data_IF_633323377945
#
_entry.id   IF_633323377945
#
_cell.length_a   1.000
_cell.length_b   1.000
_cell.length_c   1.000
_cell.angle_alpha   90.00
_cell.angle_beta   90.00
_cell.angle_gamma   90.00
#
_symmetry.space_group_name_H-M   'P 1'
#
loop_
_entity.id
_entity.type
_entity.pdbx_description
1 polymer ?
#
# COMPACT_ATOMS: atom_id res chain seq x y z
N UNK A 1 1.99 -2.86 22.14
CA UNK A 1 2.77 -2.18 21.26
C UNK A 1 2.20 -2.42 20.28
N UNK A 2 2.40 -4.02 19.80
CA UNK A 2 1.52 -4.13 18.12
C UNK A 2 0.65 -3.79 17.84
N UNK A 3 -0.34 -4.38 18.98
CA UNK A 3 -2.16 -3.25 18.50
C UNK A 3 -1.79 -2.08 18.22
N UNK A 4 -1.04 -1.23 18.80
CA UNK A 4 -1.11 0.46 18.12
C UNK A 4 -0.56 0.43 16.71
N UNK A 5 0.47 -0.31 16.74
CA UNK A 5 1.05 0.29 14.98
C UNK A 5 0.25 -0.81 14.17
N UNK A 6 -0.32 -2.10 14.37
CA UNK A 6 -1.70 -2.37 13.88
C UNK A 6 -2.78 -1.89 13.11
N UNK A 7 -3.03 -1.00 14.62
CA UNK A 7 -4.42 0.23 14.18
C UNK A 7 -3.96 1.45 13.16
N UNK A 8 -2.52 1.65 13.37
CA UNK A 8 -2.39 2.74 12.10
C UNK A 8 -2.42 1.90 10.94
N UNK A 9 -1.29 0.59 10.90
CA UNK A 9 -1.59 -0.11 9.23
C UNK A 9 -3.20 -0.75 8.70
N UNK A 10 -4.12 -0.95 9.60
CA UNK A 10 -5.06 -1.43 9.73
C UNK A 10 -5.80 0.02 8.87
N UNK A 11 -5.80 1.44 9.76
CA UNK A 11 -6.52 2.89 8.86
C UNK A 11 -5.61 3.08 7.18
N UNK A 12 -4.40 2.89 7.66
CA UNK A 12 -3.92 2.78 5.93
C UNK A 12 -4.24 2.29 4.90
N UNK A 13 -4.70 0.54 5.18
CA UNK A 13 -5.24 0.20 4.26
C UNK A 13 -6.68 -0.29 3.57
N UNK A 14 -7.25 0.27 5.29
CA UNK A 14 -8.64 0.62 4.88
C UNK A 14 -9.18 1.53 4.21
N UNK A 15 -8.28 2.90 4.37
CA UNK A 15 -8.87 3.69 3.56
C UNK A 15 -7.97 3.90 1.88
N UNK A 16 -7.08 3.06 1.52
CA UNK A 16 -6.26 2.95 0.37
C UNK A 16 -7.19 3.00 -0.40
N UNK A 17 -8.09 1.64 0.32
CA UNK A 17 -8.69 0.41 -0.46
C UNK A 17 -10.25 1.53 -0.36
N UNK A 18 -10.76 1.71 0.38
CA UNK A 18 -12.36 2.47 0.15
C UNK A 18 -12.18 3.70 -0.88
N UNK A 19 -10.69 4.49 -0.71
CA UNK A 19 -10.30 5.30 -1.94
C UNK A 19 -10.63 4.87 -3.55
N UNK A 20 -9.88 3.63 -3.74
CA UNK A 20 -10.00 2.96 -4.87
C UNK A 20 -11.36 2.44 -5.19
N UNK A 21 -12.16 1.54 -4.43
CA UNK A 21 -13.67 1.56 -4.65
C UNK A 21 -15.12 3.02 -5.10
N UNK A 22 -13.45 3.74 -4.10
CA UNK A 22 -14.70 5.31 -4.89
C UNK A 22 -14.63 5.60 -5.69
N UNK A 23 -13.31 5.35 -6.62
CA UNK A 23 -12.35 6.14 -7.65
C UNK A 23 -13.30 5.56 -8.51
N UNK A 24 -13.34 4.14 -8.35
CA UNK A 24 -13.76 2.97 -9.58
C UNK A 24 -15.72 3.20 -9.62
N UNK A 25 -16.15 3.24 -8.66
CA UNK A 25 -17.91 3.49 -8.45
C UNK A 25 -18.53 4.53 -8.19
N UNK A 26 -17.57 5.93 -7.78
CA UNK A 26 -18.61 6.87 -7.13
C UNK A 26 -18.29 8.29 -7.91
N UNK A 27 -16.21 8.38 -7.88
CA UNK A 27 -15.93 9.91 -7.84
C UNK A 27 -16.05 9.94 -9.05
N UNK A 28 -16.35 9.20 -10.39
CA UNK A 28 -16.62 9.89 -11.74
C UNK A 28 -18.11 10.13 -11.70
N UNK A 29 -19.13 9.99 -10.98
CA UNK A 29 -20.54 10.42 -11.25
C UNK A 29 -20.77 12.14 -10.17
N UNK A 30 -19.86 11.68 -8.75
CA UNK A 30 -19.62 12.69 -8.29
C UNK A 30 -19.28 14.12 -8.18
N UNK A 31 -18.28 13.82 -8.74
CA UNK A 31 -17.03 14.78 -9.34
C UNK A 31 -16.80 15.33 -10.89
N UNK A 32 -17.21 14.55 -11.49
CA UNK A 32 -16.67 14.60 -13.15
C UNK A 32 -18.09 14.35 -13.84
N UNK A 33 -19.20 14.81 -13.01
CA UNK A 33 -20.78 14.55 -13.67
C UNK A 33 -20.46 14.62 -15.57
N UNK A 34 -19.88 16.03 -15.82
CA UNK A 34 -20.05 16.78 -17.68
C UNK A 34 -19.12 16.12 -17.95
N UNK A 35 -18.35 15.11 -17.68
CA UNK A 35 -17.78 14.50 -18.67
C UNK A 35 -18.11 12.99 -19.42
N UNK A 36 -17.17 12.28 -20.72
CA UNK A 36 -17.47 11.35 -21.10
C UNK A 36 -17.30 9.99 -20.09
N UNK A 37 -17.96 9.26 -19.85
CA UNK A 37 -17.38 7.88 -18.98
C UNK A 37 -16.11 7.92 -19.26
N UNK A 38 -15.44 7.69 -20.08
CA UNK A 38 -13.96 7.65 -19.84
C UNK A 38 -13.42 8.39 -19.13
N UNK A 39 -13.35 9.83 -19.74
CA UNK A 39 -12.81 10.70 -19.16
C UNK A 39 -13.24 10.90 -17.78
N UNK A 40 -14.38 11.12 -17.41
CA UNK A 40 -14.52 10.45 -15.90
C UNK A 40 -14.18 9.07 -14.87
N UNK A 41 -14.01 8.06 -15.31
CA UNK A 41 -13.22 7.36 -15.14
C UNK A 41 -11.61 7.64 -15.05
N UNK A 42 -10.96 7.77 -15.55
CA UNK A 42 -9.59 8.41 -16.18
C UNK A 42 -8.88 9.33 -15.13
N UNK A 43 -9.78 10.35 -14.87
CA UNK A 43 -9.65 11.71 -13.69
C UNK A 43 -9.79 11.33 -12.23
N UNK A 44 -10.69 10.24 -12.48
CA UNK A 44 -11.41 9.71 -10.86
C UNK A 44 -10.08 8.84 -10.49
N UNK A 45 -9.25 7.81 -11.37
CA UNK A 45 -8.59 7.44 -11.12
C UNK A 45 -7.09 8.24 -11.18
N UNK A 46 -6.69 9.04 -11.85
CA UNK A 46 -5.85 10.39 -11.64
C UNK A 46 -6.08 10.61 -10.25
N UNK A 47 -6.96 11.05 -9.89
CA UNK A 47 -7.20 11.47 -8.28
C UNK A 47 -6.31 10.60 -7.39
N UNK A 48 -7.31 9.66 -7.51
CA UNK A 48 -6.71 8.18 -6.58
C UNK A 48 -5.14 8.17 -6.74
N UNK A 49 -4.57 8.47 -8.16
CA UNK A 49 -2.65 8.08 -7.88
C UNK A 49 -2.11 9.10 -7.71
N UNK A 50 -2.81 10.03 -7.22
CA UNK A 50 -1.86 11.40 -6.95
C UNK A 50 -1.36 10.93 -5.41
N UNK A 51 -1.77 10.16 -4.86
CA UNK A 51 -1.35 9.56 -3.39
C UNK A 51 0.14 9.47 -3.68
N UNK A 52 0.19 8.69 -4.55
CA UNK A 52 1.76 7.86 -4.82
C UNK A 52 2.91 8.98 -4.67
N UNK A 53 2.28 10.34 -5.31
CA UNK A 53 3.28 10.86 -5.90
C UNK A 53 3.77 12.24 -4.25
N UNK A 54 2.82 12.06 -3.30
CA UNK A 54 3.06 12.95 -2.17
C UNK A 54 4.00 11.72 -1.18
N UNK A 55 3.73 10.02 -1.27
CA UNK A 55 4.34 9.21 -0.32
C UNK A 55 5.69 9.35 0.02
N UNK A 56 6.52 9.60 -1.12
CA UNK A 56 7.90 9.76 -0.85
C UNK A 56 8.07 10.82 -0.07
N UNK A 57 7.58 12.21 -0.66
CA UNK A 57 7.29 13.11 0.26
C UNK A 57 7.44 13.30 1.90
N UNK A 58 6.33 12.47 2.18
CA UNK A 58 5.57 12.35 3.40
C UNK A 58 7.03 11.41 4.10
N UNK A 59 7.13 10.20 3.70
CA UNK A 59 8.26 9.52 4.23
C UNK A 59 9.65 10.95 4.28
N UNK A 60 10.47 11.59 3.65
CA UNK A 60 11.11 12.36 3.86
C UNK A 60 10.60 13.12 4.80
N UNK A 61 9.69 13.57 4.98
CA UNK A 61 9.38 14.85 6.10
C UNK A 61 9.46 13.99 7.29
N UNK A 62 8.35 13.24 7.17
CA UNK A 62 8.29 12.16 8.62
C UNK A 62 9.18 11.48 8.76
N UNK A 63 9.96 10.73 7.76
CA UNK A 63 11.38 10.44 8.50
C UNK A 63 12.08 11.26 9.04
N UNK A 64 12.55 12.57 8.57
CA UNK A 64 13.39 13.11 9.28
C UNK A 64 12.91 13.49 10.75
N UNK A 65 11.70 13.87 10.82
CA UNK A 65 11.27 13.93 12.75
C UNK A 65 11.30 12.43 13.03
N UNK A 66 10.97 11.54 12.57
CA UNK A 66 10.93 10.39 13.76
C UNK A 66 12.49 9.91 13.68
N UNK A 67 13.23 9.99 13.31
CA UNK A 67 15.11 10.00 13.57
C UNK A 67 15.29 10.98 14.39
N UNK A 68 14.40 12.28 13.95
CA UNK A 68 15.17 13.55 15.50
C UNK A 68 14.56 13.06 16.15
N UNK A 69 13.29 13.37 16.51
CA UNK A 69 12.15 13.62 17.56
C UNK A 69 11.04 12.25 18.50
N UNK A 70 11.84 10.90 17.82
CA UNK A 70 10.76 9.79 18.41
C UNK A 70 10.17 9.25 17.10
N UNK A 71 9.60 8.08 17.42
CA UNK A 71 9.12 7.24 16.78
C UNK A 71 7.64 7.76 17.21
N UNK A 72 7.60 7.35 17.96
CA UNK A 72 6.16 7.77 18.49
C UNK A 72 5.66 8.63 18.08
N UNK A 73 6.15 10.04 18.28
CA UNK A 73 5.47 11.07 18.34
C UNK A 73 5.53 11.23 16.90
N UNK A 74 5.73 11.17 16.02
CA UNK A 74 5.97 10.62 15.07
C UNK A 74 5.18 10.19 13.63
N UNK A 75 4.83 9.16 14.85
CA UNK A 75 3.41 8.24 14.30
C UNK A 75 2.39 9.18 14.80
N UNK A 76 1.85 9.75 15.68
CA UNK A 76 1.01 10.53 15.68
C UNK A 76 0.79 11.34 14.61
N UNK A 77 1.54 12.39 14.33
CA UNK A 77 1.61 13.04 13.56
C UNK A 77 1.30 12.70 12.28
N UNK A 78 1.70 11.71 11.54
CA UNK A 78 1.35 11.14 10.46
C UNK A 78 -0.17 10.53 10.92
N UNK A 79 -0.45 9.88 11.64
CA UNK A 79 -2.16 9.58 11.59
C UNK A 79 -3.17 11.02 11.42
N UNK A 80 -2.59 11.94 12.32
CA UNK A 80 -3.25 13.40 12.37
C UNK A 80 -3.62 13.79 11.37
N UNK A 81 -2.14 13.53 10.34
CA UNK A 81 -2.14 14.31 8.64
C UNK A 81 -3.13 13.14 7.94
N UNK A 82 -3.13 12.13 8.04
CA UNK A 82 -4.26 11.28 7.22
C UNK A 82 -5.47 11.17 7.72
N UNK A 83 -5.65 11.34 9.19
CA UNK A 83 -6.96 11.45 9.25
C UNK A 83 -8.09 12.99 8.67
N UNK A 84 -6.99 13.92 8.65
CA UNK A 84 -7.63 14.61 8.44
C UNK A 84 -7.96 15.18 6.72
N UNK A 85 -6.64 14.20 6.23
CA UNK A 85 -7.58 13.83 4.44
C UNK A 85 -8.32 13.47 4.45
N UNK A 86 -8.88 11.80 5.39
CA UNK A 86 -9.79 11.23 5.33
C UNK A 86 -10.98 12.12 5.40
N UNK A 87 -10.67 12.28 6.49
CA UNK A 87 -11.98 13.26 6.77
C UNK A 87 -12.77 14.69 5.51
N UNK A 88 -11.59 15.08 5.36
CA UNK A 88 -12.01 16.22 4.24
C UNK A 88 -12.39 15.25 3.17
N UNK A 89 -12.28 14.30 2.66
CA UNK A 89 -12.47 13.95 1.49
C UNK A 89 -14.04 13.63 2.30
N UNK A 90 -14.52 12.89 3.03
CA UNK A 90 -15.99 12.38 3.40
C UNK A 90 -16.41 13.27 3.85
N UNK A 91 -16.45 14.91 4.08
CA UNK A 91 -17.09 15.84 4.20
C UNK A 91 -16.75 17.12 2.55
N UNK A 92 -16.30 16.44 1.83
CA UNK A 92 -15.93 17.20 0.50
C UNK A 92 -17.50 16.98 -0.75
N UNK A 93 -18.00 18.27 -0.88
CA UNK A 93 -19.25 18.79 -1.19
C UNK A 93 -18.95 18.23 -2.72
N UNK A 94 -20.23 17.62 -3.42
CA UNK A 94 -20.12 17.26 -4.94
C UNK A 94 -20.14 18.75 -5.51
N UNK A 95 -19.73 18.12 -6.90
CA UNK A 95 -19.09 18.82 -8.41
C UNK A 95 -20.86 19.69 -8.38
N UNK A 96 -21.81 18.83 -8.11
CA UNK A 96 -23.54 19.65 -8.23
C UNK A 96 -23.40 20.73 -7.10
N UNK A 97 -22.75 20.86 -6.27
CA UNK A 97 -23.29 21.63 -5.18
C UNK A 97 -21.95 23.23 -4.89
N UNK A 98 -20.56 22.82 -5.47
CA UNK A 98 -19.62 23.85 -5.48
C UNK A 98 -18.89 23.76 -6.70
N UNK A 99 -19.19 23.12 -7.92
CA UNK A 99 -18.05 23.20 -9.22
C UNK A 99 -16.84 22.63 -8.91
N UNK A 100 -16.25 23.37 -9.43
CA UNK A 100 -14.86 22.53 -9.80
C UNK A 100 -14.07 22.82 -8.39
N UNK A 101 -14.63 23.31 -7.37
CA UNK A 101 -13.86 23.54 -6.20
C UNK A 101 -13.82 22.40 -5.19
N UNK A 102 -14.56 21.60 -6.08
CA UNK A 102 -15.05 20.26 -5.20
C UNK A 102 -13.87 19.70 -5.57
N UNK A 103 -13.43 19.20 -6.39
CA UNK A 103 -12.35 18.82 -7.34
C UNK A 103 -11.04 19.09 -6.88
N UNK A 104 -10.76 20.29 -6.53
CA UNK A 104 -9.94 21.39 -5.92
C UNK A 104 -9.36 20.63 -4.28
N UNK A 105 -10.65 20.49 -3.89
CA UNK A 105 -10.65 19.69 -2.03
C UNK A 105 -10.43 18.50 -2.27
N UNK A 106 -11.03 17.80 -3.12
CA UNK A 106 -10.72 16.34 -3.41
C UNK A 106 -9.52 16.06 -3.42
N UNK A 107 -8.35 16.80 -4.44
CA UNK A 107 -7.14 16.37 -4.61
C UNK A 107 -6.40 16.91 -3.33
N UNK A 108 -6.75 18.22 -2.48
CA UNK A 108 -5.82 18.73 -2.14
C UNK A 108 -5.83 17.67 -0.37
N UNK A 109 -7.13 16.97 0.18
CA UNK A 109 -7.63 16.14 0.87
C UNK A 109 -6.34 14.42 0.92
N UNK A 110 -6.35 14.23 -0.83
CA UNK A 110 -5.86 13.34 -1.07
C UNK A 110 -4.09 12.91 -1.11
N UNK A 111 -3.71 14.77 -1.33
CA UNK A 111 -2.39 15.00 -1.46
C UNK A 111 -1.89 14.76 0.19
N UNK A 112 -2.70 15.46 0.95
CA UNK A 112 -2.86 15.49 2.81
C UNK A 112 -2.42 14.28 3.41
N UNK A 113 -4.16 12.92 2.41
CA UNK A 113 -3.80 12.14 3.06
C UNK A 113 -2.03 11.11 2.94
N UNK A 114 -1.85 10.91 1.78
CA UNK A 114 -0.78 10.97 0.93
C UNK A 114 0.54 11.05 1.84
N UNK A 115 0.91 12.35 1.84
CA UNK A 115 1.73 12.88 2.87
C UNK A 115 1.60 11.83 4.31
N UNK A 116 0.77 12.11 4.90
CA UNK A 116 0.59 11.24 5.79
C UNK A 116 1.08 9.22 5.91
N UNK A 117 0.67 9.42 4.57
CA UNK A 117 0.92 7.68 4.66
C UNK A 117 2.54 7.29 4.31
N UNK A 118 2.57 8.86 3.91
CA UNK A 118 4.74 8.20 3.41
C UNK A 118 5.03 8.03 4.48
N UNK A 119 4.99 8.78 5.71
CA UNK A 119 5.56 8.43 6.90
C UNK A 119 4.92 7.55 7.60
N UNK A 120 4.04 6.66 7.36
CA UNK A 120 3.57 5.68 8.29
C UNK A 120 4.60 4.26 8.18
N UNK A 121 4.63 4.16 6.97
CA UNK A 121 5.20 3.11 6.82
C UNK A 121 6.89 3.04 7.91
N UNK A 122 7.43 3.44 7.38
CA UNK A 122 8.98 3.77 8.09
C UNK A 122 9.00 3.73 9.55
N UNK A 123 8.12 4.07 10.72
CA UNK A 123 7.77 4.76 11.49
C UNK A 123 7.44 3.09 12.42
N UNK A 124 6.00 2.63 11.45
CA UNK A 124 5.93 1.09 12.25
C UNK A 124 6.53 0.33 11.97
N UNK A 125 7.28 -0.02 11.08
CA UNK A 125 8.31 -0.87 10.98
C UNK A 125 9.61 -0.36 11.49
N UNK A 126 9.93 0.24 11.81
CA UNK A 126 11.20 0.83 12.64
C UNK A 126 11.01 0.30 14.16
N UNK A 127 9.85 1.01 14.57
CA UNK A 127 8.99 0.77 15.59
C UNK A 127 9.00 -0.83 16.46
N UNK A 128 8.08 -1.21 15.53
CA UNK A 128 7.93 -2.74 15.65
C UNK A 128 9.62 -3.98 15.65
N UNK A 129 10.29 -3.23 14.85
CA UNK A 129 11.47 -3.89 14.72
C UNK A 129 12.59 -3.45 15.92
N UNK A 130 12.86 -2.83 15.97
CA UNK A 130 13.15 -2.04 17.49
C UNK A 130 12.89 -2.57 18.77
N UNK A 131 11.77 -2.75 19.01
CA UNK A 131 10.78 -3.67 20.49
C UNK A 131 11.41 -5.24 20.18
N UNK A 132 11.12 -5.41 18.93
CA UNK A 132 11.31 -7.00 18.55
C UNK A 132 13.57 -7.32 18.47
N UNK A 133 14.14 -6.31 18.62
CA UNK A 133 15.60 -6.26 18.70
C UNK A 133 16.04 -7.62 18.94
N UNK A 134 15.88 -8.08 20.57
CA UNK A 134 16.13 -9.37 20.75
C UNK A 134 15.40 -10.43 20.51
N UNK A 135 14.56 -10.52 19.75
CA UNK A 135 13.62 -11.58 19.34
C UNK A 135 14.12 -12.20 18.00
N UNK A 136 14.07 -13.55 17.99
CA UNK A 136 14.17 -14.73 16.51
C UNK A 136 13.15 -14.31 15.51
N UNK A 137 11.87 -13.56 15.94
CA UNK A 137 10.94 -13.61 15.34
C UNK A 137 10.09 -11.86 15.37
N UNK A 138 11.48 -11.56 14.60
CA UNK A 138 11.59 -10.17 14.11
C UNK A 138 10.52 -9.83 13.09
N UNK A 139 10.70 -10.53 11.74
CA UNK A 139 9.46 -10.45 10.90
C UNK A 139 7.84 -10.94 11.36
N UNK A 140 8.29 -11.82 11.88
CA UNK A 140 6.33 -12.27 12.52
C UNK A 140 6.01 -11.06 13.33
N UNK A 141 6.76 -10.30 14.34
CA UNK A 141 6.41 -9.44 14.52
C UNK A 141 6.05 -8.23 13.89
N UNK A 142 6.44 -7.95 12.88
CA UNK A 142 5.95 -7.24 11.67
C UNK A 142 5.15 -7.19 11.27
N UNK A 143 3.55 -8.68 11.45
CA UNK A 143 3.01 -8.55 10.94
C UNK A 143 1.63 -7.65 11.47
N UNK A 144 2.19 -6.82 12.68
CA UNK A 144 1.06 -6.02 13.13
C UNK A 144 1.56 -4.42 11.97
N UNK A 145 2.47 -4.39 11.41
CA UNK A 145 2.79 -3.10 10.83
C UNK A 145 2.11 -2.89 9.35
N UNK A 146 1.74 -4.14 8.79
CA UNK A 146 0.85 -3.92 7.15
C UNK A 146 0.21 -4.80 7.30
N UNK A 147 -1.06 -4.80 7.75
CA UNK A 147 -2.08 -5.66 7.83
C UNK A 147 -3.14 -5.68 6.36
N UNK A 148 -2.53 -5.45 5.34
CA UNK A 148 -3.21 -5.70 4.00
C UNK A 148 -4.37 -6.43 3.87
N UNK A 149 -4.30 -7.97 3.45
CA UNK A 149 -5.94 -8.19 3.18
C UNK A 149 -7.09 -8.10 4.62
N UNK A 150 -6.53 -7.79 5.74
CA UNK A 150 -7.54 -7.52 6.57
C UNK A 150 -8.24 -5.91 5.84
N UNK A 151 -7.61 -5.16 6.06
CA UNK A 151 -7.80 -3.61 5.80
C UNK A 151 -8.68 -3.81 4.09
N UNK A 152 -8.16 -4.51 2.92
CA UNK A 152 -8.94 -4.61 1.91
C UNK A 152 -10.37 -4.84 2.00
N UNK A 153 -10.67 -6.66 3.14
CA UNK A 153 -11.64 -7.10 3.54
C UNK A 153 -12.72 -6.06 3.72
N UNK A 154 -12.24 -5.51 4.76
CA UNK A 154 -12.89 -4.28 6.11
C UNK A 154 -13.23 -3.07 5.04
N UNK A 155 -12.73 -2.80 3.73
CA UNK A 155 -13.18 -1.68 2.78
C UNK A 155 -14.35 -2.37 1.86
N UNK A 156 -14.01 -3.33 1.41
CA UNK A 156 -14.94 -4.17 0.07
C UNK A 156 -15.97 -4.26 0.90
N UNK A 157 -16.16 -5.03 1.97
CA UNK A 157 -17.77 -5.00 3.02
C UNK A 157 -18.09 -3.93 3.50
N UNK A 158 -17.69 -2.71 3.68
CA UNK A 158 -18.26 -1.58 3.70
C UNK A 158 -18.72 -1.12 3.39
N UNK A 159 -18.37 -0.61 1.64
CA UNK A 159 -18.60 -0.80 0.56
C UNK A 159 -19.78 -1.22 -0.33
N UNK A 160 -20.21 -2.58 -0.05
CA UNK A 160 -21.02 -3.35 -0.75
C UNK A 160 -21.96 -3.38 0.19
N UNK A 161 -21.86 -3.65 1.33
CA UNK A 161 -22.98 -3.55 2.26
C UNK A 161 -23.86 -2.20 2.38
N UNK A 162 -23.08 -1.24 2.20
CA UNK A 162 -23.67 0.18 2.20
C UNK A 162 -24.05 0.06 0.59
N UNK A 163 -23.93 -0.01 -0.28
CA UNK A 163 -24.49 0.21 -1.63
C UNK A 163 -25.58 -0.34 -1.55
N UNK A 164 -25.58 -1.93 -1.11
CA UNK A 164 -26.73 -2.92 -1.09
C UNK A 164 -28.24 -2.34 0.03
N UNK A 165 -27.64 -1.71 0.55
CA UNK A 165 -28.31 -1.28 2.19
C UNK A 165 -29.18 -0.03 1.43
N UNK A 166 -28.41 1.18 0.97
CA UNK A 166 -28.69 2.54 0.89
C UNK A 166 -29.04 2.73 -0.98
N UNK A 167 -28.96 1.97 -1.39
CA UNK A 167 -29.14 1.90 -3.07
C UNK A 167 -28.76 3.31 -3.89
N UNK A 168 -29.70 4.00 -3.92
CA UNK A 168 -30.06 5.47 -4.82
C UNK A 168 -29.20 6.68 -4.00
N UNK A 169 -29.39 6.33 -2.40
CA UNK A 169 -28.54 7.14 -1.65
C UNK A 169 -27.00 6.57 -1.39
N UNK A 170 -26.73 5.78 -1.90
CA UNK A 170 -25.30 5.53 -2.04
C UNK A 170 -24.33 6.63 -2.40
N UNK A 171 -25.16 6.96 -3.92
CA UNK A 171 -24.04 7.90 -4.41
C UNK A 171 -24.15 9.60 -4.25
N UNK A 172 -25.62 9.41 -3.18
CA UNK A 172 -25.68 11.11 -2.56
C UNK A 172 -24.94 11.37 -1.31
N UNK A 173 -24.67 10.34 -0.26
CA UNK A 173 -24.43 10.41 0.78
C UNK A 173 -23.81 9.41 1.70
N UNK A 174 -24.38 7.65 0.72
CA UNK A 174 -23.66 6.51 1.61
C UNK A 174 -21.74 6.40 0.94
N UNK A 175 -21.27 6.66 -0.24
CA UNK A 175 -20.10 6.43 0.11
C UNK A 175 -19.42 7.55 0.79
N UNK A 176 -19.58 8.52 1.95
CA UNK A 176 -18.91 9.15 2.56
C UNK A 176 -19.49 8.35 3.76
N UNK A 177 -19.63 7.56 4.35
CA UNK A 177 -19.74 6.51 5.61
C UNK A 177 -18.30 6.41 5.55
N UNK A 178 -18.09 5.38 5.27
CA UNK A 178 -16.66 4.62 5.22
C UNK A 178 -15.09 5.85 5.66
N UNK A 179 -15.48 6.94 4.64
CA UNK A 179 -14.68 7.98 5.55
C UNK A 179 -14.14 8.43 6.47
N UNK A 180 -15.65 8.96 7.12
CA UNK A 180 -16.06 9.34 8.21
C UNK A 180 -15.43 8.08 9.59
N UNK A 181 -16.18 7.19 8.81
CA UNK A 181 -15.46 6.27 9.73
C UNK A 181 -14.14 5.51 9.86
N UNK A 182 -13.17 5.85 8.72
CA UNK A 182 -12.03 6.04 8.89
C UNK A 182 -11.30 6.94 9.53
N UNK A 183 -12.34 8.33 9.97
CA UNK A 183 -11.19 9.11 10.23
C UNK A 183 -11.59 8.97 11.88
N UNK A 184 -12.87 8.28 12.10
CA UNK A 184 -13.20 8.15 13.39
C UNK A 184 -12.08 6.82 13.87
N UNK A 185 -11.24 6.20 13.27
CA UNK A 185 -10.76 5.32 13.60
C UNK A 185 -8.99 5.77 13.86
N UNK A 186 -9.37 6.65 13.15
CA UNK A 186 -7.68 7.60 13.51
C UNK A 186 -7.74 8.38 14.72
N UNK A 187 -9.07 8.52 15.68
CA UNK A 187 -9.30 9.13 16.96
C UNK A 187 -8.68 7.22 17.68
N UNK A 188 -9.27 6.82 17.43
CA UNK A 188 -8.86 5.14 18.18
C UNK A 188 -7.30 5.22 18.04
N UNK A 189 -6.86 5.23 17.20
CA UNK A 189 -5.66 4.84 16.86
C UNK A 189 -4.80 5.98 17.68
N UNK A 190 -5.11 7.63 17.60
CA UNK A 190 -4.16 8.66 18.67
C UNK A 190 -4.33 8.02 20.12
N UNK A 191 -5.63 7.30 20.65
CA UNK A 191 -5.58 7.17 21.74
C UNK A 191 -4.88 5.64 22.51
N UNK A 192 -4.88 5.13 21.44
CA UNK A 192 -3.94 3.60 21.53
C UNK A 192 -2.31 4.02 21.72
N UNK A 193 -2.21 4.88 20.33
CA UNK A 193 -0.32 5.51 20.53
C UNK A 193 0.15 6.89 21.21
N UNK A 194 -0.76 7.10 21.97
CA UNK A 194 -0.66 8.03 23.27
C UNK A 194 -0.25 7.22 24.60
N UNK A 195 -0.71 5.83 24.46
CA UNK A 195 0.03 4.39 25.61
C UNK A 195 1.31 4.22 25.24
N UNK A 196 1.80 4.31 24.27
CA UNK A 196 2.79 3.66 23.48
C UNK A 196 4.21 4.42 24.00
N UNK A 197 5.27 3.47 24.48
CA UNK A 197 5.90 3.92 24.49
C UNK A 197 7.00 4.05 23.53
N UNK A 198 8.31 4.84 23.66
CA UNK A 198 9.23 5.27 22.64
C UNK A 198 10.42 4.11 22.39
N UNK A 199 10.87 3.98 21.39
CA UNK A 199 12.11 2.90 21.04
C UNK A 199 12.79 3.08 22.14
N UNK A 200 12.96 1.60 22.89
CA UNK A 200 14.23 1.57 23.76
C UNK A 200 16.08 1.74 23.27
N UNK A 201 15.84 1.51 21.46
CA UNK A 201 17.00 1.91 20.80
C UNK A 201 17.21 2.93 20.32
N UNK A 202 15.78 3.89 20.46
CA UNK A 202 15.86 5.49 19.91
C UNK A 202 16.25 5.83 21.73
N UNK A 203 15.81 5.59 22.74
CA UNK A 203 16.09 6.15 23.96
C UNK A 203 17.76 5.86 24.18
N UNK A 204 18.24 5.20 23.56
CA UNK A 204 19.64 4.63 23.62
C UNK A 204 20.27 5.91 22.77
N UNK A 205 19.60 6.22 21.86
CA UNK A 205 20.69 7.02 21.20
C UNK A 205 20.80 8.94 21.82
N UNK A 206 19.33 9.09 22.32
CA UNK A 206 19.37 10.35 22.49
C UNK A 206 20.09 10.33 24.26
N UNK A 207 19.96 9.49 25.16
CA UNK A 207 21.20 9.28 26.24
C UNK A 207 22.71 9.46 25.63
N UNK A 208 22.89 9.06 24.53
CA UNK A 208 24.47 9.04 23.80
C UNK A 208 24.52 9.97 23.37
N UNK A 209 23.47 10.68 23.26
CA UNK A 209 23.95 12.19 22.11
C UNK A 209 23.86 12.36 20.72
N UNK A 210 24.08 11.29 20.38
CA UNK A 210 24.08 10.35 19.04
C UNK A 210 23.09 10.53 17.61
N UNK A 211 21.86 11.46 18.00
CA UNK A 211 20.86 12.39 17.10
C UNK A 211 21.69 12.23 16.26
N UNK A 212 21.58 12.44 14.49
CA UNK A 212 21.56 13.10 13.86
C UNK A 212 20.86 14.18 13.58
N UNK A 213 21.33 15.61 13.28
CA UNK A 213 20.81 16.62 12.59
C UNK A 213 19.61 16.58 11.59
N UNK A 214 20.11 15.82 10.46
CA UNK A 214 19.52 16.14 9.41
C UNK A 214 19.27 14.53 8.72
N UNK A 215 18.93 13.53 9.20
CA UNK A 215 18.80 12.27 9.29
C UNK A 215 18.39 12.17 7.85
N UNK A 216 17.07 12.17 7.15
CA UNK A 216 16.26 12.09 5.83
C UNK A 216 17.69 12.53 4.75
N UNK A 217 17.79 13.60 4.91
CA UNK A 217 19.29 14.18 3.88
C UNK A 217 20.22 13.07 3.82
N UNK A 218 20.65 12.97 5.13
CA UNK A 218 22.20 12.07 5.21
C UNK A 218 22.01 10.60 4.45
N UNK A 219 20.69 9.73 5.02
CA UNK A 219 20.26 8.58 4.26
C UNK A 219 20.29 8.57 2.74
N UNK A 220 19.39 9.80 2.17
CA UNK A 220 19.52 10.37 0.57
C UNK A 220 20.95 9.92 0.01
N UNK A 221 21.83 11.09 0.77
CA UNK A 221 23.18 10.76 0.43
C UNK A 221 24.00 9.94 0.19
N UNK A 222 23.91 9.17 1.60
CA UNK A 222 24.72 7.90 2.12
C UNK A 222 24.43 6.30 1.62
N UNK A 223 23.12 6.21 1.89
CA UNK A 223 22.35 4.93 1.26
C UNK A 223 21.25 4.88 -0.24
N UNK A 224 21.32 5.74 -0.61
CA UNK A 224 20.49 6.21 -2.10
C UNK A 224 20.56 5.05 -2.98
N UNK A 225 21.73 4.20 -2.92
CA UNK A 225 21.60 2.65 -3.82
C UNK A 225 21.20 2.27 -3.14
N UNK A 226 21.50 1.75 -1.63
CA UNK A 226 20.35 0.64 -0.80
C UNK A 226 18.71 0.96 -1.27
N UNK A 227 18.48 2.60 -1.10
CA UNK A 227 17.02 3.07 -0.98
C UNK A 227 16.28 2.40 -2.63
N UNK A 228 17.09 2.90 -3.53
CA UNK A 228 17.15 2.41 -5.23
C UNK A 228 16.31 1.05 -5.09
N UNK A 229 17.88 -0.10 -4.19
CA UNK A 229 17.61 -1.27 -5.02
C UNK A 229 16.45 -2.17 -3.98
N UNK A 230 16.22 -1.43 -2.75
CA UNK A 230 15.27 -2.08 -1.79
C UNK A 230 14.00 -1.71 -2.62
N UNK A 231 13.81 -0.15 -3.14
CA UNK A 231 12.67 0.61 -3.82
C UNK A 231 12.51 -0.97 -5.12
N UNK A 232 13.16 -1.07 -6.06
CA UNK A 232 13.18 -1.93 -7.03
C UNK A 232 12.45 -3.47 -6.37
N UNK A 233 13.18 -4.03 -5.30
CA UNK A 233 12.76 -5.13 -4.83
C UNK A 233 11.15 -5.13 -4.40
N UNK A 234 10.99 -3.95 -4.10
CA UNK A 234 9.39 -3.97 -4.03
C UNK A 234 8.44 -3.67 -4.77
N UNK A 235 8.65 -3.16 -5.87
CA UNK A 235 7.79 -2.80 -6.68
C UNK A 235 6.97 -3.75 -7.57
N UNK A 236 7.56 -5.52 -7.64
CA UNK A 236 6.48 -6.36 -8.28
C UNK A 236 5.53 -6.64 -7.08
N UNK A 237 5.17 -6.18 -5.94
CA UNK A 237 4.30 -6.37 -4.80
C UNK A 237 3.34 -5.46 -4.82
N UNK A 238 3.78 -3.93 -5.31
CA UNK A 238 2.49 -3.01 -5.32
C UNK A 238 2.06 -3.31 -6.73
N UNK A 239 3.04 -3.25 -7.86
CA UNK A 239 2.04 -3.34 -9.38
C UNK A 239 1.30 -4.38 -9.44
N UNK A 240 1.47 -5.85 -9.00
CA UNK A 240 0.70 -7.30 -9.57
C UNK A 240 -0.89 -6.28 -8.74
N UNK A 241 -0.67 -6.14 -7.28
CA UNK A 241 -1.70 -5.55 -6.48
C UNK A 241 -2.06 -4.25 -7.45
N UNK A 242 -2.10 -3.24 -7.36
CA UNK A 242 -2.52 -1.95 -7.58
C UNK A 242 -3.15 -1.59 -8.64
N UNK A 243 -1.72 -2.02 -9.87
CA UNK A 243 -2.15 -2.03 -11.24
C UNK A 243 -3.23 -3.41 -12.08
N UNK A 244 -2.33 -4.57 -11.81
CA UNK A 244 -3.05 -5.80 -12.16
C UNK A 244 -4.25 -6.07 -11.69
N UNK A 245 -4.17 -6.63 -10.12
CA UNK A 245 -5.21 -7.61 -9.79
C UNK A 245 -6.65 -6.64 -9.24
N UNK A 246 -6.45 -5.78 -8.83
CA UNK A 246 -7.78 -5.06 -8.41
C UNK A 246 -8.45 -3.88 -9.78
N UNK A 247 -7.10 -2.69 -10.34
CA UNK A 247 -8.21 -2.37 -11.97
C UNK A 247 -8.32 -3.31 -13.28
N UNK A 248 -6.97 -3.66 -13.70
CA UNK A 248 -6.79 -4.18 -15.04
C UNK A 248 -7.59 -5.73 -14.54
N UNK A 249 -7.31 -6.60 -13.95
CA UNK A 249 -8.67 -7.78 -14.18
C UNK A 249 -10.23 -7.11 -13.76
N UNK A 250 -10.68 -6.67 -13.10
CA UNK A 250 -11.44 -5.99 -12.71
C UNK A 250 -12.09 -5.69 -14.02
N UNK A 251 -11.30 -4.52 -14.91
CA UNK A 251 -11.60 -4.10 -15.97
C UNK A 251 -12.04 -5.05 -17.04
N UNK A 252 -10.87 -5.88 -17.23
CA UNK A 252 -11.09 -6.73 -18.39
C UNK A 252 -12.13 -7.91 -18.38
N UNK A 253 -12.28 -8.37 -16.89
CA UNK A 253 -13.50 -9.16 -17.30
C UNK A 253 -15.08 -8.55 -17.43
N UNK A 254 -15.15 -7.85 -16.70
CA UNK A 254 -16.68 -6.43 -17.27
C UNK A 254 -16.00 -6.45 -17.98
N UNK A 255 -15.53 -6.14 -19.59
CA UNK A 255 -15.47 -5.90 -20.82
C UNK A 255 -16.02 -7.21 -21.95
N UNK A 256 -15.45 -8.71 -20.72
CA UNK A 256 -15.50 -9.76 -21.56
C UNK A 256 -16.86 -10.12 -20.73
N UNK A 257 -17.90 -9.38 -20.58
CA UNK A 257 -19.45 -9.48 -19.80
C UNK A 257 -19.18 -10.69 -18.95
N UNK A 258 -18.14 -10.39 -18.10
CA UNK A 258 -18.01 -11.70 -16.60
C UNK A 258 -18.90 -9.86 -15.42
N UNK A 259 -19.95 -10.58 -14.59
CA UNK A 259 -20.58 -9.63 -13.88
C UNK A 259 -19.47 -8.66 -12.57
N UNK A 260 -19.48 -7.38 -12.48
CA UNK A 260 -18.73 -7.06 -11.66
C UNK A 260 -18.89 -7.39 -10.18
N UNK A 261 -19.86 -7.97 -9.96
CA UNK A 261 -19.98 -8.81 -8.61
C UNK A 261 -19.16 -10.10 -8.55
N UNK A 262 -19.07 -10.85 -9.55
CA UNK A 262 -17.98 -11.98 -9.67
C UNK A 262 -16.80 -11.60 -9.70
N UNK A 263 -16.54 -10.75 -10.45
CA UNK A 263 -14.92 -10.52 -10.58
C UNK A 263 -14.53 -9.86 -9.18
N UNK A 264 -15.04 -9.15 -8.28
CA UNK A 264 -14.61 -8.62 -7.20
C UNK A 264 -14.65 -9.49 -6.33
N UNK A 265 -15.41 -10.84 -6.11
CA UNK A 265 -15.55 -11.67 -5.80
C UNK A 265 -14.90 -12.40 -5.79
N UNK A 266 -14.38 -12.60 -6.67
CA UNK A 266 -12.94 -13.53 -6.61
C UNK A 266 -11.94 -12.87 -6.40
N UNK A 267 -11.78 -11.55 -6.18
CA UNK A 267 -10.46 -10.88 -5.39
C UNK A 267 -10.44 -11.11 -4.04
N UNK A 268 -11.88 -10.86 -3.56
CA UNK A 268 -12.38 -11.70 -1.86
C UNK A 268 -11.85 -12.79 -1.67
N UNK A 269 -12.00 -13.73 -2.18
CA UNK A 269 -11.51 -15.05 -2.05
C UNK A 269 -10.37 -15.40 -1.99
N UNK A 270 -9.30 -14.32 -3.33
CA UNK A 270 -7.67 -14.38 -2.83
C UNK A 270 -7.10 -13.47 -1.78
N UNK A 271 -8.30 -12.65 -1.61
CA UNK A 271 -7.44 -11.78 -0.51
C UNK A 271 -7.73 -12.89 1.11
N UNK A 272 -8.80 -13.39 1.28
CA UNK A 272 -9.12 -14.36 2.22
C UNK A 272 -7.37 -15.35 2.37
N UNK A 273 -7.45 -15.75 1.20
CA UNK A 273 -6.32 -17.03 1.05
C UNK A 273 -4.96 -16.03 1.55
N UNK A 274 -4.92 -15.00 0.79
CA UNK A 274 -4.04 -13.61 1.07
C UNK A 274 -3.47 -13.57 2.60
N UNK A 275 -4.20 -13.96 3.67
CA UNK A 275 -4.10 -14.06 4.89
C UNK A 275 -3.34 -15.27 5.54
N UNK A 276 -3.36 -16.28 5.05
CA UNK A 276 -2.74 -17.39 5.05
C UNK A 276 -1.08 -17.55 4.70
N UNK A 277 -1.54 -17.13 3.57
CA UNK A 277 -0.16 -16.92 2.84
C UNK A 277 0.92 -15.57 3.26
N UNK A 278 0.50 -14.35 3.67
CA UNK A 278 0.51 -13.30 4.36
C UNK A 278 1.31 -14.13 5.95
N UNK A 279 0.57 -14.44 6.88
CA UNK A 279 1.54 -15.43 7.86
C UNK A 279 2.65 -16.55 7.12
N UNK A 280 2.38 -17.27 6.10
CA UNK A 280 3.36 -17.83 5.80
C UNK A 280 4.71 -17.09 5.61
N UNK A 281 4.43 -16.17 4.65
CA UNK A 281 5.58 -15.30 4.67
C UNK A 281 6.29 -14.67 5.63
N UNK A 282 5.89 -14.40 6.67
CA UNK A 282 6.13 -13.89 8.38
C UNK A 282 7.26 -14.87 8.27
N UNK A 283 6.29 -16.38 8.96
CA UNK A 283 7.28 -17.52 9.34
C UNK A 283 8.61 -17.63 8.60
N UNK A 284 8.07 -17.57 7.24
CA UNK A 284 9.15 -17.94 6.01
C UNK A 284 10.75 -16.51 6.30
N UNK A 285 10.68 -15.71 6.63
CA UNK A 285 10.97 -14.39 6.69
C UNK A 285 11.86 -15.00 8.10
N UNK A 286 11.31 -15.65 9.22
CA UNK A 286 12.00 -15.83 10.61
C UNK A 286 12.97 -16.88 10.13
N UNK A 287 12.25 -18.20 9.21
CA UNK A 287 12.78 -19.65 9.70
C UNK A 287 14.29 -19.42 8.70
N UNK A 288 13.73 -19.26 7.20
CA UNK A 288 15.19 -19.15 6.23
C UNK A 288 15.52 -17.83 6.24
N UNK A 289 15.40 -16.73 6.18
CA UNK A 289 15.84 -15.34 6.30
C UNK A 289 15.12 -14.70 5.39
N UNK A 290 15.50 -13.33 5.42
CA UNK A 290 14.53 -12.39 4.93
C UNK A 290 14.65 -12.61 3.36
N UNK A 291 16.21 -12.43 2.76
CA UNK A 291 16.57 -12.61 1.44
C UNK A 291 16.15 -13.46 0.51
N UNK A 292 16.24 -14.75 1.16
CA UNK A 292 15.71 -16.69 0.67
C UNK A 292 14.28 -16.19 0.43
N UNK A 293 13.34 -16.22 1.43
CA UNK A 293 12.12 -15.82 2.12
C UNK A 293 11.01 -14.16 0.56
N UNK A 294 12.38 -13.68 0.09
CA UNK A 294 11.88 -12.41 -1.16
C UNK A 294 12.05 -13.42 -2.18
N UNK A 295 13.30 -14.46 -2.24
CA UNK A 295 13.28 -14.93 -3.53
C UNK A 295 12.37 -16.28 -3.69
N UNK A 296 11.60 -16.92 -3.13
CA UNK A 296 10.81 -17.83 -2.69
C UNK A 296 9.64 -17.05 -3.57
N UNK A 297 9.10 -16.24 -2.91
CA UNK A 297 7.86 -15.25 -3.31
C UNK A 297 7.82 -14.84 -4.38
N UNK A 298 9.50 -14.16 -4.92
CA UNK A 298 9.58 -13.72 -6.49
C UNK A 298 9.22 -14.86 -7.49
N UNK A 299 10.14 -15.55 -7.37
CA UNK A 299 9.53 -16.91 -8.11
C UNK A 299 8.30 -17.42 -7.93
N UNK A 300 7.69 -17.32 -7.45
CA UNK A 300 6.18 -18.00 -7.23
C UNK A 300 5.74 -17.29 -8.24
N UNK A 301 5.46 -15.44 -8.15
CA UNK A 301 5.38 -14.42 -8.40
C UNK A 301 5.36 -14.44 -9.91
N UNK A 302 6.57 -14.59 -10.36
CA UNK A 302 6.78 -15.08 -11.85
C UNK A 302 5.88 -16.21 -12.74
N UNK A 303 6.25 -17.11 -12.05
CA UNK A 303 5.19 -18.24 -12.13
C UNK A 303 3.83 -17.89 -11.97
N UNK A 304 3.06 -17.02 -11.24
CA UNK A 304 1.84 -16.84 -10.84
C UNK A 304 1.42 -15.49 -12.61
N UNK A 305 2.50 -14.68 -12.58
CA UNK A 305 2.26 -13.71 -13.49
C UNK A 305 2.15 -14.48 -15.15
N UNK A 306 2.75 -15.43 -15.28
CA UNK A 306 2.90 -15.81 -16.33
C UNK A 306 1.00 -16.49 -16.47
N UNK A 307 0.96 -17.84 -15.57
CA UNK A 307 -0.09 -18.45 -15.50
C UNK A 307 -1.75 -17.26 -15.68
N UNK A 308 -1.40 -16.30 -14.81
CA UNK A 308 -2.53 -15.87 -14.56
C UNK A 308 -3.49 -15.27 -15.98
N UNK A 309 -2.61 -14.67 -17.03
CA UNK A 309 -3.48 -14.40 -17.66
C UNK A 309 -4.28 -15.31 -18.63
N UNK A 310 -3.70 -16.39 -19.14
CA UNK A 310 -4.00 -17.10 -19.48
C UNK A 310 -5.07 -18.16 -18.63
N UNK A 311 -5.22 -17.76 -17.32
CA UNK A 311 -6.44 -18.20 -16.46
C UNK A 311 -7.47 -17.80 -16.81
N UNK A 312 -7.29 -16.36 -16.47
CA UNK A 312 -8.96 -14.63 -16.63
C UNK A 312 -9.12 -15.12 -18.32
N UNK A 313 -8.54 -15.45 -19.36
CA UNK A 313 -8.84 -15.23 -20.16
C UNK A 313 -10.08 -16.69 -21.01
N UNK A 314 -9.99 -17.32 -19.73
CA UNK A 314 -10.91 -18.93 -20.23
C UNK A 314 -12.72 -18.30 -19.96
N UNK A 315 -12.58 -17.06 -19.25
CA UNK A 315 -13.57 -16.93 -18.85
C UNK A 315 -14.42 -17.89 -18.20
N UNK A 316 -13.53 -18.89 -17.57
CA UNK A 316 -14.16 -19.59 -16.53
C UNK A 316 -14.24 -19.14 -15.25
N UNK A 317 -15.32 -19.50 -14.26
CA UNK A 317 -15.67 -18.80 -13.30
C UNK A 317 -14.58 -19.55 -12.23
N UNK A 318 -14.26 -20.68 -12.13
CA UNK A 318 -13.25 -21.43 -11.21
C UNK A 318 -11.96 -20.83 -11.80
N UNK A 319 -11.63 -20.80 -12.97
CA UNK A 319 -10.27 -20.96 -13.07
C UNK A 319 -9.72 -19.17 -13.05
N UNK A 320 -10.74 -18.21 -13.20
CA UNK A 320 -10.00 -16.97 -12.51
C UNK A 320 -10.05 -16.60 -10.98
N UNK A 321 -11.01 -17.79 -10.30
CA UNK A 321 -10.71 -17.75 -8.83
C UNK A 321 -9.20 -18.31 -8.66
N UNK A 322 -8.75 -18.85 -9.21
CA UNK A 322 -7.37 -19.82 -9.45
C UNK A 322 -6.56 -18.71 -9.50
N UNK A 323 -6.87 -18.13 -10.51
CA UNK A 323 -5.93 -16.66 -11.44
C UNK A 323 -5.44 -15.72 -10.16
N UNK A 324 -6.32 -15.10 -9.43
CA UNK A 324 -6.65 -14.51 -8.42
C UNK A 324 -6.15 -14.69 -7.25
N UNK A 325 -6.33 -16.07 -6.64
CA UNK A 325 -5.25 -16.54 -5.75
C UNK A 325 -4.21 -16.32 -5.74
N UNK A 326 -3.80 -17.27 -6.89
CA UNK A 326 -2.46 -17.25 -7.51
C UNK A 326 -1.51 -16.06 -7.52
N UNK A 327 -2.02 -14.79 -7.94
CA UNK A 327 -1.31 -13.90 -8.15
C UNK A 327 -0.99 -12.92 -6.96
N UNK A 328 -2.45 -13.10 -5.77
CA UNK A 328 -2.62 -12.23 -4.70
C UNK A 328 -1.44 -12.99 -3.83
N UNK A 329 -1.26 -14.31 -3.52
CA UNK A 329 -0.30 -15.05 -2.88
C UNK A 329 0.95 -14.52 -2.14
N UNK A 330 1.80 -14.56 -3.73
CA UNK A 330 3.24 -14.32 -3.46
C UNK A 330 3.64 -13.25 -2.89
N UNK A 331 2.35 -11.84 -3.39
CA UNK A 331 2.55 -10.42 -3.16
C UNK A 331 2.38 -10.46 -1.81
N UNK A 332 1.76 -11.35 -0.99
CA UNK A 332 1.41 -10.50 0.72
C UNK A 332 2.37 -11.60 1.17
N UNK A 333 2.67 -13.17 0.45
CA UNK A 333 3.55 -13.80 1.31
C UNK A 333 4.81 -12.98 1.70
N UNK A 334 5.33 -11.93 0.67
CA UNK A 334 6.50 -10.98 0.42
C UNK A 334 6.43 -10.02 1.37
N UNK A 335 5.34 -9.85 2.44
CA UNK A 335 4.90 -8.46 2.84
C UNK A 335 5.84 -9.19 4.63
N UNK A 336 5.79 -9.87 4.87
CA UNK A 336 7.12 -10.15 6.30
C UNK A 336 8.47 -10.28 5.69
N UNK A 337 9.24 -10.61 5.11
CA UNK A 337 10.26 -10.79 4.85
C UNK A 337 10.58 -9.10 4.94
N UNK A 338 10.16 -8.39 3.59
CA UNK A 338 9.94 -7.28 3.18
C UNK A 338 10.60 -6.16 4.58
N UNK A 339 9.10 -6.21 5.07
CA UNK A 339 9.38 -5.40 6.56
C UNK A 339 10.16 -5.36 7.60
N UNK A 340 10.56 -6.31 7.96
CA UNK A 340 11.98 -6.59 9.01
C UNK A 340 12.93 -6.05 8.03
N UNK A 341 13.38 -6.54 6.77
CA UNK A 341 14.72 -6.37 5.90
C UNK A 341 14.62 -4.89 5.51
N UNK A 342 13.69 -4.11 5.25
CA UNK A 342 13.53 -2.78 5.10
C UNK A 342 14.14 -2.22 6.64
N UNK A 343 13.44 -2.70 7.51
CA UNK A 343 14.09 -1.82 9.30
C UNK A 343 15.62 -2.34 9.58
N UNK A 344 15.91 -3.29 8.88
CA UNK A 344 17.35 -3.81 9.80
C UNK A 344 18.29 -3.85 8.46
N UNK A 345 17.65 -3.29 7.24
CA UNK A 345 18.75 -2.57 6.63
C UNK A 345 19.41 -1.21 6.64
N UNK A 346 18.88 -0.40 7.93
CA UNK A 346 19.41 0.57 7.78
C UNK A 346 19.90 1.25 9.44
N UNK A 347 20.87 1.96 9.82
CA UNK A 347 21.16 1.83 11.00
C UNK A 347 20.01 2.77 11.91
N UNK A 348 19.97 2.70 13.25
CA UNK A 348 19.05 2.80 14.14
C UNK A 348 18.64 4.67 14.00
N UNK A 349 19.83 5.04 13.48
CA UNK A 349 19.88 6.74 13.60
C UNK A 349 18.85 7.85 12.12
N UNK A 350 18.62 6.25 11.27
CA UNK A 350 18.63 6.38 9.81
C UNK A 350 17.53 5.27 9.52
N UNK A 351 16.92 4.90 10.63
CA UNK A 351 16.05 3.63 10.11
C UNK A 351 14.53 4.09 9.57
N UNK A 352 14.23 4.94 10.23
CA UNK A 352 12.81 5.57 10.10
C UNK A 352 12.79 6.21 8.62
N UNK A 353 13.78 6.76 8.38
CA UNK A 353 13.92 7.85 6.95
C UNK A 353 14.36 6.84 5.94
N UNK A 354 15.23 5.42 6.41
CA UNK A 354 15.69 4.76 5.37
C UNK A 354 14.50 3.88 4.82
N UNK A 355 14.34 3.33 5.78
CA UNK A 355 12.90 2.11 5.31
C UNK A 355 11.85 3.00 5.08
N UNK A 356 10.94 4.11 5.19
CA UNK A 356 9.99 4.91 4.44
C UNK A 356 10.56 5.16 3.26
N UNK A 357 11.48 5.66 3.13
CA UNK A 357 11.68 6.14 1.72
C UNK A 357 12.18 4.98 0.68
N UNK A 358 12.68 3.94 1.10
CA UNK A 358 12.38 2.87 0.39
C UNK A 358 11.56 2.22 0.11
N UNK A 359 10.24 2.21 1.13
CA UNK A 359 9.37 1.46 0.49
C UNK A 359 8.66 2.63 -0.14
N UNK A 360 8.13 3.82 -0.53
CA UNK A 360 7.43 4.98 -0.53
C UNK A 360 8.13 5.12 -1.96
N UNK A 361 9.52 5.04 -2.44
CA UNK A 361 9.95 4.92 -3.87
C UNK A 361 9.23 3.61 -4.44
N UNK A 362 9.63 2.51 -3.82
CA UNK A 362 8.68 1.48 -4.67
C UNK A 362 7.56 1.55 -4.72
N UNK A 363 6.59 2.22 -4.00
CA UNK A 363 5.18 2.56 -4.32
C UNK A 363 4.95 3.57 -5.19
N UNK A 364 5.84 4.25 -5.38
CA UNK A 364 6.05 5.60 -6.85
C UNK A 364 5.96 5.12 -7.62
N UNK A 365 7.36 4.21 -8.22
CA UNK A 365 7.52 3.61 -9.62
C UNK A 365 5.82 2.34 -9.92
N UNK A 366 5.43 1.69 -8.42
CA UNK A 366 4.55 1.14 -9.05
C UNK A 366 3.18 2.10 -9.20
N UNK A 367 2.70 3.14 -8.29
CA UNK A 367 1.64 4.13 -8.91
C UNK A 367 2.05 4.96 -10.28
N UNK A 368 3.62 5.48 -11.29
CA UNK A 368 3.88 5.51 -12.12
C UNK A 368 3.29 4.74 -13.10
N UNK A 369 3.57 3.47 -13.46
CA UNK A 369 2.92 1.94 -13.53
C UNK A 369 1.36 1.99 -14.05
N UNK A 370 0.77 2.10 -12.88
CA UNK A 370 -0.91 1.92 -12.53
C UNK A 370 -1.46 3.56 -13.01
N UNK A 371 -0.84 4.49 -13.03
CA UNK A 371 -1.39 5.97 -13.01
C UNK A 371 -1.50 6.40 -14.65
N UNK A 372 -0.49 5.95 -15.24
CA UNK A 372 0.29 6.71 -16.43
C UNK A 372 0.63 5.46 -17.70
N UNK A 373 1.34 4.41 -17.38
CA UNK A 373 1.51 3.34 -18.27
C UNK A 373 0.16 2.80 -18.35
N UNK A 374 -0.18 2.08 -17.65
CA UNK A 374 -1.32 0.95 -18.20
C UNK A 374 -2.40 1.62 -18.54
N UNK A 375 -2.91 2.88 -18.20
CA UNK A 375 -4.41 3.66 -19.22
C UNK A 375 -3.37 3.91 -20.39
N UNK A 376 -1.93 4.31 -20.62
CA UNK A 376 -1.47 4.85 -22.43
C UNK A 376 -1.65 3.93 -23.09
N UNK A 377 -1.36 2.25 -22.29
CA UNK A 377 -0.76 1.16 -23.11
C UNK A 377 -2.55 0.45 -23.22
N UNK A 378 -3.68 0.79 -22.66
CA UNK A 378 -4.99 0.73 -22.71
C UNK A 378 -5.86 1.37 -23.87
N UNK A 379 -5.16 2.58 -23.96
CA UNK A 379 -5.55 3.67 -25.03
C UNK A 379 -5.39 3.25 -26.26
N UNK A 380 -3.42 2.71 -26.11
CA UNK A 380 -2.90 3.03 -27.53
C UNK A 380 -3.21 1.48 -28.49
N UNK A 381 -3.84 0.62 -27.92
CA UNK A 381 -4.01 -0.82 -27.66
C UNK A 381 -5.73 -1.24 -28.63
N UNK A 382 -6.44 0.12 -28.36
CA UNK A 382 -7.70 0.21 -28.91
C UNK A 382 -8.83 -0.35 -27.65
N UNK A 383 -8.25 -0.55 -26.28
CA UNK A 383 -9.04 -1.22 -25.62
C UNK A 383 -8.19 -2.17 -24.71
N UNK A 384 -9.28 -2.85 -23.36
CA UNK A 384 -8.23 -3.40 -22.07
C UNK A 384 -8.27 -4.80 -22.88
N UNK A 385 -8.94 -5.03 -23.58
CA UNK A 385 -8.89 -6.98 -23.98
C UNK A 385 -7.28 -7.03 -24.94
N UNK A 386 -7.31 -5.75 -25.73
CA UNK A 386 -5.88 -6.00 -26.74
C UNK A 386 -4.89 -5.45 -25.64
N UNK A 387 -4.94 -4.90 -24.59
CA UNK A 387 -3.56 -4.73 -23.84
C UNK A 387 -3.11 -5.81 -23.15
N UNK A 388 -3.92 -6.68 -22.66
CA UNK A 388 -3.68 -7.85 -22.07
C UNK A 388 -2.03 -8.28 -22.58
N UNK A 389 -1.64 -8.63 -23.41
CA UNK A 389 -0.18 -9.60 -23.91
C UNK A 389 0.85 -8.53 -23.25
N UNK A 390 0.42 -7.09 -23.40
CA UNK A 390 1.49 -5.80 -22.86
C UNK A 390 1.58 -5.75 -21.23
N UNK A 391 0.18 -5.91 -20.49
CA UNK A 391 -0.14 -5.72 -18.71
C UNK A 391 0.59 -6.86 -18.94
N UNK A 392 0.75 -8.19 -19.41
CA UNK A 392 1.60 -9.19 -19.17
C UNK A 392 2.91 -9.08 -19.18
N UNK A 393 3.16 -8.70 -19.92
CA UNK A 393 4.78 -8.24 -20.47
C UNK A 393 5.33 -7.60 -19.20
N UNK A 394 4.34 -6.51 -18.93
CA UNK A 394 4.81 -5.71 -17.84
C UNK A 394 4.84 -6.38 -16.18
N UNK A 395 4.00 -7.04 -15.96
CA UNK A 395 3.83 -7.78 -14.84
C UNK A 395 5.47 -8.86 -14.96
N UNK A 396 5.25 -9.41 -16.03
CA UNK A 396 6.63 -10.35 -15.37
C UNK A 396 8.22 -9.87 -15.59
N UNK A 397 8.18 -8.05 -16.17
CA UNK A 397 9.51 -7.27 -16.24
C UNK A 397 9.62 -6.97 -14.89
N UNK A 398 9.00 -6.35 -14.69
CA UNK A 398 8.76 -5.99 -13.17
C UNK A 398 8.66 -6.87 -11.67
N UNK A 399 8.15 -8.39 -12.14
CA UNK A 399 8.90 -9.37 -11.08
C UNK A 399 10.34 -9.63 -11.17
N UNK A 400 11.20 -9.61 -12.66
CA UNK A 400 11.96 -10.25 -12.69
C UNK A 400 13.19 -9.14 -12.49
N UNK A 401 12.41 -8.12 -12.76
CA UNK A 401 13.63 -6.64 -12.11
C UNK A 401 13.63 -6.61 -10.42
N UNK A 402 12.50 -6.98 -10.03
CA UNK A 402 12.03 -7.03 -8.29
C UNK A 402 13.12 -8.24 -7.83
N UNK A 403 13.25 -9.15 -8.97
CA UNK A 403 14.12 -10.67 -8.74
C UNK A 403 15.58 -10.23 -8.53
N UNK A 404 15.85 -9.68 -9.37
CA UNK A 404 17.46 -9.32 -10.03
C UNK A 404 17.70 -8.32 -8.48
N UNK A 405 16.99 -7.35 -8.67
CA UNK A 405 17.58 -6.67 -7.27
C UNK A 405 17.88 -7.15 -5.95
N UNK A 406 16.89 -8.06 -5.89
CA UNK A 406 16.45 -8.99 -4.25
C UNK A 406 18.06 -9.91 -4.03
N UNK A 407 19.03 -10.14 -5.60
CA UNK A 407 20.04 -11.03 -5.92
C UNK A 407 20.97 -10.40 -4.76
N UNK A 408 20.85 -8.71 -5.41
CA UNK A 408 22.26 -8.01 -4.42
C UNK A 408 21.81 -7.24 -2.99
N UNK A 409 20.73 -7.78 -2.44
CA UNK A 409 20.00 -7.27 -1.14
C UNK A 409 21.40 -8.62 -0.10
N UNK A 410 22.25 -7.89 0.87
CA UNK A 410 22.57 -8.54 1.71
C UNK A 410 21.17 -9.17 2.47
N UNK A 411 21.73 -10.70 3.18
CA UNK A 411 20.70 -10.98 4.53
C UNK A 411 20.71 -10.43 5.71
N UNK A 412 19.93 -10.09 6.68
CA UNK A 412 19.54 -9.44 7.30
C UNK A 412 19.31 -10.05 9.15
N UNK A 413 19.00 -11.20 8.89
CA UNK A 413 18.22 -12.65 9.72
C UNK A 413 19.06 -12.28 11.11
N UNK A 414 20.27 -12.50 11.03
CA UNK A 414 21.48 -12.63 12.18
C UNK A 414 21.93 -11.39 12.79
N UNK A 415 21.61 -9.67 12.10
CA UNK A 415 21.82 -8.89 12.10
C UNK A 415 21.61 -8.60 13.83
N UNK A 416 22.54 -7.91 14.23
CA UNK A 416 22.36 -7.53 15.93
C UNK A 416 21.59 -6.36 15.39
N UNK A 417 20.97 -5.55 15.43
CA UNK A 417 20.24 -4.39 15.66
C UNK A 417 21.46 -3.79 16.80
N UNK A 418 22.28 -3.20 16.64
CA UNK A 418 23.38 -2.40 17.79
C UNK A 418 22.87 -1.36 16.67
N UNK A 419 23.39 -0.11 17.80
CA UNK A 419 23.75 1.55 17.10
C UNK A 419 24.38 1.50 15.78
#
# INVERSE_FOLDING_TARGET
MATAAGVGGLIEYFDFFIASFAAATVWPQVFFPGASASIAASSSFATFGLVFFTRPLGAYIFGHVGDRLGRRNTLVYTLLTMGIGLFGIGVTPSYAAIGDASIVLLIIFRLLFGLGLGGEFGGAVALVTEFASKSKWRSFWNLWATPIPIGLLLASLSFSALASWLKADFLTYGWRIPFIIGAGLVVVGLLLRYKVQESPLFEGLTEKKAIERAPASQVLRIYWRRILLLAVALTFMSTLVSAVQVPYSVNYLVGQSISRDFATLAITYANIFGIFTMLLGFFLGDMIGRRRAMIFSLVWALLASIIFFPLINTLNPTLIVLGELLLFAPTVCNVGPVNALFAESFPTKYRYSGSGLAYQMGTLISGVITAILLPVIIISTGGVKNSMPYVAVIAVIVVIASFIATLFIKETKDLQLTD
#
